data_IF_756199159570
#
_entry.id   IF_756199159570
#
_cell.length_a   1.000
_cell.length_b   1.000
_cell.length_c   1.000
_cell.angle_alpha   90.00
_cell.angle_beta   90.00
_cell.angle_gamma   90.00
#
_symmetry.space_group_name_H-M   'P 1'
#
loop_
_entity.id
_entity.type
_entity.pdbx_description
1 polymer ?
#
# COMPACT_ATOMS: atom_id res chain seq x y z
N UNK A 1 -56.88 -1.51 -2.21
CA UNK A 1 -58.04 -0.64 -0.93
C UNK A 1 -56.77 -0.21 0.10
N UNK A 2 -56.88 0.55 0.06
CA UNK A 2 -55.95 2.05 1.08
C UNK A 2 -54.65 1.38 1.75
N UNK A 3 -53.60 2.12 0.53
CA UNK A 3 -52.11 2.39 0.77
C UNK A 3 -51.52 3.76 0.59
N UNK A 4 -52.81 4.81 0.23
CA UNK A 4 -52.04 6.36 -0.56
C UNK A 4 -52.52 7.25 0.72
N UNK A 5 -51.41 7.62 1.69
CA UNK A 5 -51.76 9.00 2.46
C UNK A 5 -50.90 8.93 3.41
N UNK A 6 -49.49 8.86 3.40
CA UNK A 6 -48.48 8.99 4.43
C UNK A 6 -47.10 9.66 3.54
N UNK A 7 -46.94 10.10 2.31
CA UNK A 7 -45.95 10.34 1.46
C UNK A 7 -45.78 11.73 0.81
N UNK A 8 -47.13 12.79 1.44
CA UNK A 8 -46.79 13.93 1.08
C UNK A 8 -46.79 15.01 1.73
N UNK A 9 -46.18 15.00 3.16
CA UNK A 9 -46.15 16.25 3.98
C UNK A 9 -44.50 15.82 4.87
N UNK A 10 -43.79 16.14 3.67
CA UNK A 10 -42.40 16.81 4.55
C UNK A 10 -41.27 17.29 3.47
N UNK A 11 -41.97 18.16 2.59
CA UNK A 11 -41.67 19.22 1.79
C UNK A 11 -42.06 20.57 2.20
N UNK A 12 -41.70 21.66 2.69
CA UNK A 12 -42.14 23.13 3.12
C UNK A 12 -41.41 23.25 4.48
N UNK A 13 -40.52 24.01 4.61
CA UNK A 13 -40.01 24.75 5.91
C UNK A 13 -38.70 24.13 5.78
N UNK A 14 -37.25 25.16 5.83
CA UNK A 14 -36.92 26.58 5.75
C UNK A 14 -36.09 27.22 5.07
N UNK A 15 -36.55 28.22 4.53
CA UNK A 15 -35.88 29.40 3.95
C UNK A 15 -35.61 30.34 5.33
N UNK A 16 -34.86 30.45 6.10
CA UNK A 16 -34.73 31.49 7.02
C UNK A 16 -33.08 31.76 7.10
N UNK A 17 -33.46 33.02 6.33
CA UNK A 17 -31.88 33.63 6.72
C UNK A 17 -31.55 34.37 8.13
N UNK A 18 -30.10 34.30 7.75
CA UNK A 18 -29.70 35.29 9.14
C UNK A 18 -28.53 35.85 8.57
N UNK A 19 -29.07 37.30 8.29
CA UNK A 19 -28.77 38.48 8.46
C UNK A 19 -28.05 38.52 9.55
N UNK A 20 -26.60 38.25 9.81
CA UNK A 20 -25.86 39.47 10.81
C UNK A 20 -25.42 40.14 10.19
N UNK A 21 -25.81 41.44 11.17
CA UNK A 21 -25.21 42.82 11.15
C UNK A 21 -23.69 42.58 11.87
N UNK A 22 -22.90 43.21 11.00
CA UNK A 22 -21.23 43.73 11.42
C UNK A 22 -21.21 45.02 12.08
N UNK A 23 -21.04 45.16 13.26
CA UNK A 23 -20.08 45.85 14.13
C UNK A 23 -18.75 45.21 14.31
N UNK A 24 -17.18 45.84 14.54
CA UNK A 24 -16.61 45.43 15.71
C UNK A 24 -15.03 45.45 14.41
N UNK A 25 -14.55 46.17 14.23
CA UNK A 25 -12.85 46.22 13.85
C UNK A 25 -12.33 45.18 14.73
N UNK A 26 -11.63 44.11 14.15
CA UNK A 26 -10.61 43.44 14.76
C UNK A 26 -9.95 42.27 13.72
N UNK A 27 -8.88 42.84 13.25
CA UNK A 27 -8.19 41.75 12.38
C UNK A 27 -8.20 40.67 12.65
N UNK A 28 -9.44 40.17 12.29
CA UNK A 28 -9.11 38.37 11.98
C UNK A 28 -8.43 37.56 11.14
N UNK A 29 -8.17 36.25 10.92
CA UNK A 29 -7.40 36.10 10.24
C UNK A 29 -8.45 36.09 8.90
N UNK A 30 -7.53 36.14 7.71
CA UNK A 30 -7.79 36.47 6.38
C UNK A 30 -8.81 35.02 6.24
N UNK A 31 -9.78 35.74 5.37
CA UNK A 31 -10.37 34.40 4.63
C UNK A 31 -10.11 33.47 4.77
N UNK A 32 -9.72 31.87 5.47
CA UNK A 32 -9.45 30.73 4.51
C UNK A 32 -9.88 30.38 3.50
N UNK A 33 -9.25 30.61 2.42
CA UNK A 33 -9.72 30.10 0.82
C UNK A 33 -9.78 28.39 0.80
N UNK A 34 -11.50 28.21 1.35
CA UNK A 34 -11.85 26.85 1.24
C UNK A 34 -10.98 26.88 -0.57
N UNK A 35 -10.33 26.08 -0.70
CA UNK A 35 -9.54 25.06 -1.51
C UNK A 35 -10.84 24.41 -2.21
N UNK A 36 -11.73 24.62 -3.05
CA UNK A 36 -12.52 23.68 -3.23
C UNK A 36 -11.83 22.42 -4.09
N UNK A 37 -11.46 21.73 -3.19
CA UNK A 37 -10.01 20.37 -3.63
C UNK A 37 -10.97 19.58 -4.19
N UNK A 38 -11.57 19.11 -5.23
CA UNK A 38 -12.29 18.25 -6.55
C UNK A 38 -12.14 17.19 -5.36
N UNK A 39 -13.29 16.11 -4.65
CA UNK A 39 -12.96 15.31 -3.96
C UNK A 39 -12.02 14.01 -4.81
N UNK A 40 -11.93 14.24 -6.27
CA UNK A 40 -10.96 13.54 -7.06
C UNK A 40 -10.19 13.96 -7.15
N UNK A 41 -9.48 14.75 -6.66
CA UNK A 41 -8.30 15.40 -6.24
C UNK A 41 -7.32 14.26 -5.32
N UNK A 42 -8.46 14.06 -3.77
CA UNK A 42 -7.69 14.03 -2.98
C UNK A 42 -7.63 12.26 -2.71
N UNK A 43 -8.16 11.87 -3.66
CA UNK A 43 -7.86 9.93 -4.02
C UNK A 43 -7.10 9.64 -4.81
N UNK A 44 -6.02 8.94 -4.56
CA UNK A 44 -4.49 8.83 -5.30
C UNK A 44 -4.84 7.53 -6.03
N UNK A 45 -4.54 7.75 -8.03
CA UNK A 45 -5.31 6.93 -8.79
C UNK A 45 -3.90 6.06 -9.36
N UNK A 46 -2.93 5.87 -8.79
CA UNK A 46 -1.56 5.05 -8.84
C UNK A 46 -1.07 4.73 -7.69
N UNK A 47 -0.69 3.20 -7.93
CA UNK A 47 0.29 2.49 -6.58
C UNK A 47 1.01 3.17 -5.50
N UNK A 48 2.56 4.34 -6.65
CA UNK A 48 3.30 4.86 -6.39
C UNK A 48 2.82 6.63 -5.71
N UNK A 49 1.19 6.84 -5.57
CA UNK A 49 1.30 8.03 -5.38
C UNK A 49 0.19 7.68 -4.07
N UNK A 50 -0.47 6.52 -4.16
CA UNK A 50 -1.22 5.85 -2.99
C UNK A 50 -0.10 5.36 -1.63
N UNK A 51 1.45 5.08 -2.12
CA UNK A 51 2.18 4.43 -1.46
C UNK A 51 2.91 5.80 -0.61
N UNK A 52 2.87 6.93 -1.21
CA UNK A 52 3.79 8.10 -0.92
C UNK A 52 2.76 8.67 -0.02
N UNK A 53 1.52 8.71 -0.37
CA UNK A 53 0.71 9.92 0.99
C UNK A 53 0.12 8.64 2.10
N UNK A 54 0.65 7.50 2.27
CA UNK A 54 0.77 6.63 3.34
C UNK A 54 1.93 6.70 4.01
N UNK A 55 2.91 7.29 3.69
CA UNK A 55 3.89 7.47 4.54
C UNK A 55 3.58 9.27 5.65
N UNK A 56 3.66 8.47 6.79
CA UNK A 56 3.58 9.62 8.00
C UNK A 56 4.92 10.91 7.82
N UNK A 57 4.48 12.09 7.12
CA UNK A 57 5.03 13.21 6.82
C UNK A 57 5.37 13.65 8.43
N UNK A 58 6.38 12.94 9.34
CA UNK A 58 7.22 13.46 10.37
C UNK A 58 7.62 14.44 10.21
N UNK A 59 8.80 15.12 9.07
CA UNK A 59 9.16 15.98 9.09
C UNK A 59 8.56 17.47 8.53
N UNK A 60 8.10 18.30 9.00
CA UNK A 60 7.73 19.66 8.13
C UNK A 60 8.01 19.93 7.24
N UNK A 61 9.05 19.83 6.87
CA UNK A 61 10.02 20.28 5.97
C UNK A 61 9.76 19.36 4.78
N UNK A 62 10.24 17.86 4.95
CA UNK A 62 9.60 17.48 3.82
C UNK A 62 8.19 16.99 3.53
N UNK A 63 7.02 17.23 4.35
CA UNK A 63 5.93 17.56 4.05
C UNK A 63 5.60 18.73 2.91
N UNK A 64 6.43 20.13 3.19
CA UNK A 64 5.92 21.17 2.68
C UNK A 64 6.58 21.11 0.82
N UNK A 65 7.55 20.08 0.81
CA UNK A 65 8.16 19.97 -0.34
C UNK A 65 7.23 18.90 -1.13
N UNK A 66 6.46 18.04 -0.29
CA UNK A 66 5.73 17.31 -1.17
C UNK A 66 4.68 17.78 -1.62
N UNK A 67 4.13 18.41 -0.50
CA UNK A 67 2.46 19.40 -1.38
C UNK A 67 2.66 20.08 -2.07
N UNK A 68 3.91 20.48 -2.26
CA UNK A 68 4.16 21.60 -3.27
C UNK A 68 4.28 20.81 -4.70
N UNK A 69 5.53 20.04 -4.72
CA UNK A 69 5.24 19.13 -5.77
C UNK A 69 4.24 18.09 -6.80
N UNK A 70 3.41 17.86 -5.35
CA UNK A 70 2.20 16.84 -5.62
C UNK A 70 0.85 17.83 -6.04
N UNK A 71 0.85 19.19 -5.75
CA UNK A 71 0.59 20.39 -6.61
C UNK A 71 0.53 20.67 -8.13
N UNK A 72 2.33 20.67 -8.21
CA UNK A 72 2.62 20.76 -9.72
C UNK A 72 2.31 19.18 -10.19
N UNK A 73 1.98 18.12 -9.70
CA UNK A 73 1.73 16.81 -10.60
C UNK A 73 -0.20 17.58 -10.41
N UNK A 74 -0.63 17.73 -10.09
CA UNK A 74 -2.10 17.96 -10.08
C UNK A 74 -2.38 19.02 -11.14
N UNK A 75 -1.94 19.73 -11.28
CA UNK A 75 -1.81 21.22 -12.26
C UNK A 75 -1.37 20.26 -13.45
N UNK A 76 -0.49 19.52 -13.24
CA UNK A 76 -0.06 18.45 -15.19
C UNK A 76 -1.40 18.12 -15.64
N UNK A 77 -2.30 17.53 -15.00
CA UNK A 77 -3.36 16.53 -15.17
C UNK A 77 -4.78 17.32 -15.39
N UNK A 78 -4.98 19.04 -15.11
CA UNK A 78 -5.83 19.40 -15.74
C UNK A 78 -5.54 19.88 -17.21
N UNK A 79 -6.81 19.84 -17.54
CA UNK A 79 -6.77 20.25 -19.51
C UNK A 79 -6.14 20.77 -19.97
N UNK A 80 -6.56 21.98 -18.79
CA UNK A 80 -6.91 23.66 -19.17
C UNK A 80 -5.27 24.42 -19.26
N UNK A 81 -5.09 25.70 -19.92
CA UNK A 81 -3.91 26.14 -19.53
C UNK A 81 -3.35 25.85 -18.45
N UNK A 82 -2.00 25.50 -18.57
CA UNK A 82 -0.98 24.94 -17.34
C UNK A 82 -0.54 26.69 -16.38
N UNK A 83 -0.34 26.29 -15.45
CA UNK A 83 0.37 27.90 -14.91
C UNK A 83 1.70 27.76 -14.56
N UNK A 84 2.16 27.56 -15.72
CA UNK A 84 3.92 26.98 -15.72
C UNK A 84 4.32 28.28 -14.88
N UNK A 85 4.71 29.31 -14.53
CA UNK A 85 5.26 30.21 -13.73
C UNK A 85 5.16 29.64 -12.60
N UNK A 86 3.61 29.44 -12.24
CA UNK A 86 3.49 29.20 -10.76
C UNK A 86 4.01 27.78 -10.54
N UNK A 87 4.11 26.76 -11.19
CA UNK A 87 4.51 25.42 -11.07
C UNK A 87 5.76 25.57 -11.18
N UNK A 88 6.87 26.12 -11.74
CA UNK A 88 8.02 26.82 -11.94
C UNK A 88 8.42 27.30 -10.47
N UNK A 89 7.20 28.23 -9.93
CA UNK A 89 8.18 28.96 -8.40
C UNK A 89 7.76 27.74 -7.29
N UNK A 90 6.85 26.97 -7.32
CA UNK A 90 6.95 25.92 -6.50
C UNK A 90 8.09 24.51 -6.51
N UNK A 91 8.48 24.47 -7.65
CA UNK A 91 9.58 23.14 -8.20
C UNK A 91 10.63 24.25 -7.48
N UNK A 92 11.03 25.60 -7.60
CA UNK A 92 11.95 26.01 -7.65
C UNK A 92 12.58 26.54 -6.14
N UNK A 93 11.43 26.57 -5.28
CA UNK A 93 10.90 26.46 -3.70
C UNK A 93 11.24 25.10 -3.12
N UNK A 94 10.83 24.23 -4.00
CA UNK A 94 11.37 22.76 -3.00
C UNK A 94 13.40 22.53 -3.57
N UNK A 95 13.34 23.11 -4.84
CA UNK A 95 14.95 22.99 -5.02
C UNK A 95 15.78 23.88 -3.97
N UNK A 96 15.16 24.54 -3.82
CA UNK A 96 16.43 25.91 -2.79
C UNK A 96 15.71 24.92 -1.47
N UNK A 97 14.95 24.33 -0.82
CA UNK A 97 15.05 23.51 0.51
C UNK A 97 16.15 22.39 0.27
N UNK A 98 15.87 21.65 -0.77
CA UNK A 98 16.89 20.26 -0.48
C UNK A 98 18.25 20.48 -0.83
N UNK A 99 18.44 21.76 -1.70
CA UNK A 99 20.10 22.10 -1.57
C UNK A 99 20.72 23.52 -0.73
N UNK A 100 19.78 24.04 -0.06
CA UNK A 100 20.30 25.51 1.16
C UNK A 100 20.09 24.95 2.57
N UNK A 101 19.20 23.41 2.86
CA UNK A 101 18.96 23.10 4.20
C UNK A 101 18.57 21.87 4.06
N UNK A 102 20.10 20.76 3.64
CA UNK A 102 19.90 19.48 3.31
C UNK A 102 20.17 18.97 4.98
N UNK A 103 20.43 19.70 5.46
CA UNK A 103 20.78 18.83 7.37
C UNK A 103 19.52 19.06 7.72
N UNK A 104 18.44 19.93 7.43
CA UNK A 104 17.33 19.90 8.03
C UNK A 104 16.37 18.49 8.18
N UNK A 105 16.41 18.64 6.57
CA UNK A 105 16.07 16.87 6.42
C UNK A 105 16.51 15.53 6.52
N UNK A 106 17.80 15.79 7.04
CA UNK A 106 18.33 14.77 7.94
C UNK A 106 18.18 14.73 9.30
N UNK A 107 17.46 15.51 9.97
CA UNK A 107 17.20 15.81 11.52
C UNK A 107 16.66 15.10 11.76
N UNK A 108 15.52 14.26 11.49
CA UNK A 108 14.91 12.91 11.89
C UNK A 108 15.46 11.25 11.53
N UNK A 109 16.43 11.68 10.45
CA UNK A 109 16.84 10.25 9.89
C UNK A 109 17.61 9.91 10.86
N UNK A 110 17.34 8.12 11.45
CA UNK A 110 18.63 7.33 11.99
C UNK A 110 19.95 7.75 11.26
N UNK A 111 20.96 7.92 11.94
CA UNK A 111 22.61 8.04 11.23
C UNK A 111 23.07 7.07 10.87
N UNK A 112 22.48 5.80 10.38
CA UNK A 112 22.84 4.96 9.91
C UNK A 112 22.51 5.16 8.49
N UNK A 113 20.97 5.59 8.48
CA UNK A 113 20.43 5.98 7.13
C UNK A 113 21.05 7.65 6.55
N UNK A 114 21.78 8.13 7.30
CA UNK A 114 21.85 9.56 6.75
C UNK A 114 22.83 9.33 5.23
N UNK A 115 23.89 8.67 5.33
CA UNK A 115 24.72 8.39 3.82
C UNK A 115 23.57 7.96 3.02
N UNK A 116 22.96 7.35 2.63
CA UNK A 116 21.74 6.87 1.74
C UNK A 116 20.88 8.30 1.50
N UNK A 117 20.31 8.33 2.27
CA UNK A 117 19.33 9.68 2.29
C UNK A 117 20.20 10.95 1.74
N UNK A 118 21.56 11.61 1.80
CA UNK A 118 22.02 12.62 1.43
C UNK A 118 22.69 12.07 0.17
N UNK A 119 22.50 10.99 -0.09
CA UNK A 119 22.45 10.55 -1.66
C UNK A 119 21.45 10.54 -2.71
N UNK A 120 20.47 10.38 -1.82
CA UNK A 120 18.75 10.38 -2.23
C UNK A 120 18.56 11.90 -2.63
N UNK A 121 19.26 13.27 -1.43
CA UNK A 121 18.66 14.55 -1.77
C UNK A 121 19.76 15.10 -2.70
N UNK A 122 20.72 14.44 -2.74
CA UNK A 122 21.62 14.79 -4.30
C UNK A 122 21.07 14.47 -5.86
N UNK A 123 20.41 13.11 -5.55
CA UNK A 123 19.43 12.49 -6.94
C UNK A 123 18.11 13.43 -6.83
N UNK A 124 17.17 14.16 -5.92
CA UNK A 124 16.62 14.56 -6.09
C UNK A 124 16.55 16.21 -6.31
N UNK A 125 17.56 17.10 -5.88
CA UNK A 125 18.10 17.71 -6.36
C UNK A 125 18.35 18.06 -7.87
N UNK A 126 18.94 17.38 -8.59
CA UNK A 126 19.44 16.76 -10.24
C UNK A 126 17.85 16.74 -10.77
N UNK A 127 16.98 16.30 -10.31
CA UNK A 127 15.47 15.42 -10.94
C UNK A 127 14.89 16.92 -10.51
N UNK A 128 14.58 17.75 -9.84
CA UNK A 128 14.06 19.01 -9.49
C UNK A 128 14.80 20.11 -10.48
N UNK A 129 16.17 20.45 -11.08
CA UNK A 129 17.19 20.89 -12.28
C UNK A 129 16.11 20.30 -13.20
N UNK A 130 15.68 19.31 -13.78
CA UNK A 130 15.56 18.91 -14.90
C UNK A 130 14.34 19.23 -14.86
N UNK A 131 13.38 18.76 -14.29
CA UNK A 131 11.80 19.14 -13.42
C UNK A 131 11.66 20.95 -14.09
N UNK A 132 12.88 21.97 -14.01
CA UNK A 132 12.74 23.46 -14.24
C UNK A 132 12.92 23.53 -15.58
N UNK A 133 14.03 22.53 -16.37
CA UNK A 133 13.91 23.11 -17.50
C UNK A 133 13.12 22.09 -18.50
N UNK A 134 12.17 21.13 -17.76
CA UNK A 134 10.74 21.09 -18.43
C UNK A 134 9.95 21.96 -18.65
N UNK A 135 9.64 22.87 -17.35
CA UNK A 135 9.00 23.27 -17.43
C UNK A 135 9.10 24.78 -17.98
N UNK A 136 10.59 25.25 -18.35
CA UNK A 136 10.71 26.44 -19.32
C UNK A 136 10.52 25.57 -20.70
N UNK A 137 11.10 24.89 -20.85
CA UNK A 137 10.20 24.38 -22.26
C UNK A 137 8.70 24.23 -22.42
N UNK A 138 7.94 24.03 -21.44
CA UNK A 138 6.78 23.85 -21.47
C UNK A 138 5.97 22.65 -22.05
N UNK A 139 7.32 21.19 -21.81
CA UNK A 139 7.00 19.52 -21.81
C UNK A 139 6.75 18.83 -20.81
N UNK A 140 4.97 18.85 -20.61
CA UNK A 140 4.36 18.47 -19.55
C UNK A 140 4.51 16.71 -19.67
N UNK A 141 4.94 16.11 -20.73
CA UNK A 141 5.15 14.90 -20.75
C UNK A 141 6.31 14.42 -20.06
N UNK A 142 7.63 15.25 -20.32
CA UNK A 142 8.86 15.27 -19.74
C UNK A 142 8.83 15.91 -18.31
N UNK A 143 8.22 16.71 -17.88
CA UNK A 143 7.51 17.15 -16.64
C UNK A 143 7.21 16.03 -15.88
N UNK A 144 6.53 15.41 -16.41
CA UNK A 144 5.75 14.28 -15.35
C UNK A 144 6.50 13.61 -15.16
N UNK A 145 7.18 13.06 -16.15
CA UNK A 145 8.35 11.71 -15.52
C UNK A 145 9.45 12.56 -14.80
N UNK A 146 9.79 13.50 -14.05
CA UNK A 146 10.99 14.17 -13.75
C UNK A 146 10.17 14.01 -12.52
N UNK A 147 8.89 14.77 -12.07
CA UNK A 147 8.51 14.66 -11.04
C UNK A 147 7.85 13.37 -10.55
N UNK A 148 7.83 12.40 -10.74
CA UNK A 148 7.42 11.32 -10.40
C UNK A 148 8.89 10.65 -9.98
N UNK A 149 9.83 10.51 -10.55
CA UNK A 149 11.39 10.31 -10.14
C UNK A 149 11.58 11.12 -8.61
N UNK A 150 11.35 12.26 -8.87
CA UNK A 150 11.65 13.37 -7.86
C UNK A 150 10.57 12.88 -6.71
N UNK A 151 9.49 12.76 -6.77
CA UNK A 151 8.70 12.01 -5.45
C UNK A 151 8.69 10.83 -5.14
N UNK A 152 9.09 9.68 -5.73
CA UNK A 152 9.40 8.71 -5.49
C UNK A 152 10.70 8.56 -4.55
N UNK A 153 11.95 9.65 -4.73
CA UNK A 153 13.37 10.21 -4.17
C UNK A 153 12.62 10.52 -2.75
N UNK A 154 11.43 11.50 -2.72
CA UNK A 154 11.35 12.00 -1.54
C UNK A 154 10.57 11.06 -0.77
N UNK A 155 9.88 10.02 -1.17
CA UNK A 155 9.01 9.07 -0.17
C UNK A 155 9.83 8.14 0.38
N UNK A 156 11.28 7.98 -0.43
CA UNK A 156 12.27 6.54 0.53
C UNK A 156 12.57 7.82 1.77
N UNK A 157 13.08 9.26 1.31
CA UNK A 157 13.43 9.81 2.42
C UNK A 157 12.75 10.06 3.40
N UNK A 158 11.01 10.42 3.48
CA UNK A 158 10.09 10.46 4.36
C UNK A 158 9.83 8.56 4.94
N UNK A 159 10.02 7.70 4.22
CA UNK A 159 9.93 6.19 4.92
C UNK A 159 11.28 6.33 6.10
N UNK A 160 12.73 6.75 5.44
CA UNK A 160 13.64 6.76 6.67
C UNK A 160 13.60 8.02 7.79
N UNK A 161 13.08 8.79 7.73
CA UNK A 161 12.90 9.77 8.65
C UNK A 161 11.45 9.00 9.61
N UNK A 162 10.50 8.36 9.19
CA UNK A 162 9.66 7.56 10.26
C UNK A 162 10.07 6.02 10.13
N UNK A 163 11.14 5.60 11.74
CA UNK A 163 11.47 4.85 11.48
C UNK A 163 10.33 3.90 12.05
N UNK A 164 9.19 3.80 12.77
CA UNK A 164 8.29 3.03 13.14
C UNK A 164 6.56 3.87 13.16
N UNK A 165 5.76 3.74 13.79
CA UNK A 165 4.13 4.44 13.39
C UNK A 165 4.51 5.52 14.74
N UNK A 166 3.88 6.00 14.42
CA UNK A 166 3.71 7.94 14.67
C UNK A 166 3.18 7.77 15.72
N UNK A 167 1.92 6.72 16.16
CA UNK A 167 1.13 6.98 16.69
C UNK A 167 1.20 5.50 17.56
N UNK A 168 0.35 5.31 18.74
CA UNK A 168 0.46 4.01 19.33
C UNK A 168 -0.96 3.41 19.62
N UNK A 169 -0.96 2.07 19.16
CA UNK A 169 -1.67 0.81 18.78
C UNK A 169 -2.77 0.84 19.94
N UNK A 170 -4.23 1.07 20.32
CA UNK A 170 -5.08 0.76 21.09
C UNK A 170 -4.75 -0.84 21.68
N UNK A 171 -4.79 -0.98 22.91
CA UNK A 171 -4.93 -2.13 23.50
C UNK A 171 -5.83 -2.99 22.85
N UNK A 172 -6.86 -2.95 22.39
CA UNK A 172 -7.83 -4.09 21.96
C UNK A 172 -7.29 -4.60 20.46
N UNK A 173 -6.07 -4.11 20.04
CA UNK A 173 -5.29 -4.31 18.92
C UNK A 173 -3.77 -4.93 18.74
N UNK A 174 -3.26 -4.24 19.98
CA UNK A 174 -2.00 -4.59 20.37
C UNK A 174 -1.49 -6.31 20.34
N UNK A 175 -2.27 -7.07 20.77
CA UNK A 175 -2.26 -8.49 21.05
C UNK A 175 -2.10 -9.04 19.72
N UNK A 176 -2.41 -8.46 18.64
CA UNK A 176 -2.18 -8.84 17.06
C UNK A 176 -0.61 -8.54 16.34
N UNK A 177 -0.53 -9.16 15.56
CA UNK A 177 0.93 -9.14 15.15
C UNK A 177 0.79 -8.07 14.30
N UNK A 178 1.48 -7.10 14.09
CA UNK A 178 1.25 -5.75 13.92
C UNK A 178 2.64 -5.05 13.04
N UNK A 179 2.88 -4.40 11.81
CA UNK A 179 3.62 -4.06 10.94
C UNK A 179 4.13 -2.65 11.23
N UNK A 180 5.41 -2.13 11.57
CA UNK A 180 5.50 -0.91 11.99
C UNK A 180 6.43 -0.07 11.02
N UNK A 181 6.04 -0.04 9.76
CA UNK A 181 6.70 0.37 8.60
C UNK A 181 6.35 -0.17 7.37
N UNK A 182 6.80 -0.43 6.30
CA UNK A 182 6.87 -1.15 5.35
C UNK A 182 7.31 -2.48 5.38
N UNK A 183 7.22 -3.42 4.46
CA UNK A 183 7.55 -5.14 4.27
C UNK A 183 7.46 -5.38 2.98
N UNK A 184 7.91 -6.10 2.14
CA UNK A 184 7.75 -6.44 0.67
C UNK A 184 7.54 -7.98 0.81
N UNK A 185 6.46 -8.56 0.30
CA UNK A 185 6.05 -9.60 0.40
C UNK A 185 6.06 -10.27 -1.88
N UNK A 186 6.82 -11.65 -2.21
CA UNK A 186 7.48 -11.93 -3.19
C UNK A 186 5.83 -13.01 -3.47
N UNK A 187 4.94 -13.13 -4.30
CA UNK A 187 4.25 -14.16 -4.67
C UNK A 187 4.50 -14.83 -5.93
N UNK A 188 4.96 -16.04 -5.29
CA UNK A 188 5.24 -16.88 -6.82
C UNK A 188 3.65 -17.52 -7.14
N UNK A 189 3.14 -17.30 -8.61
CA UNK A 189 2.39 -18.24 -8.96
C UNK A 189 2.71 -18.68 -9.99
N UNK A 190 1.83 -19.90 -10.61
CA UNK A 190 2.43 -20.78 -11.58
C UNK A 190 0.68 -21.08 -12.18
N UNK A 191 0.51 -21.23 -13.59
CA UNK A 191 -0.67 -21.52 -14.09
C UNK A 191 -1.08 -22.80 -14.20
N UNK A 192 -2.63 -22.92 -13.64
CA UNK A 192 -3.22 -23.79 -13.32
C UNK A 192 -4.03 -24.94 -14.35
N UNK A 193 -4.60 -26.07 -14.63
CA UNK A 193 -5.91 -26.89 -15.28
C UNK A 193 -5.60 -26.93 -16.60
N UNK A 194 -4.06 -27.36 -17.07
CA UNK A 194 -3.92 -27.99 -18.08
C UNK A 194 -4.43 -27.04 -19.63
N UNK A 195 -4.09 -25.73 -19.24
CA UNK A 195 -3.92 -24.71 -20.00
C UNK A 195 -2.98 -24.44 -21.12
N UNK A 196 -3.22 -24.06 -22.43
CA UNK A 196 -2.33 -23.98 -22.99
C UNK A 196 -1.10 -22.82 -23.13
N UNK A 197 -1.73 -22.21 -22.40
CA UNK A 197 -0.98 -20.53 -22.62
C UNK A 197 -0.06 -20.46 -21.37
N UNK A 198 0.62 -19.44 -21.87
CA UNK A 198 1.82 -18.67 -20.66
C UNK A 198 1.93 -17.66 -20.45
N UNK A 199 2.51 -17.56 -19.58
CA UNK A 199 2.20 -15.82 -18.99
C UNK A 199 2.94 -15.57 -19.76
N UNK A 200 2.66 -14.15 -20.18
CA UNK A 200 3.56 -13.05 -21.36
C UNK A 200 3.95 -12.16 -20.31
N UNK A 201 5.68 -12.27 -20.29
CA UNK A 201 6.41 -11.44 -19.63
C UNK A 201 6.85 -9.79 -20.17
N UNK A 202 6.42 -8.89 -19.15
CA UNK A 202 6.91 -7.31 -19.30
C UNK A 202 7.67 -6.64 -20.38
N UNK A 203 8.82 -7.92 -20.33
CA UNK A 203 10.54 -8.02 -21.46
C UNK A 203 10.21 -8.68 -22.74
N UNK A 204 9.25 -9.22 -22.85
CA UNK A 204 8.47 -10.75 -24.09
C UNK A 204 9.29 -12.01 -23.68
N UNK A 205 8.70 -12.89 -24.19
CA UNK A 205 8.68 -14.13 -23.47
C UNK A 205 7.78 -14.74 -23.22
N UNK A 206 7.70 -15.84 -22.75
CA UNK A 206 6.42 -16.86 -21.99
C UNK A 206 7.10 -17.51 -21.33
N UNK A 207 6.22 -17.65 -20.08
CA UNK A 207 6.33 -18.96 -18.50
C UNK A 207 5.41 -19.25 -18.11
N UNK A 208 5.50 -20.80 -17.82
CA UNK A 208 4.21 -20.86 -16.98
C UNK A 208 4.17 -20.41 -15.70
N UNK A 209 5.27 -20.09 -15.20
CA UNK A 209 5.16 -19.13 -13.66
C UNK A 209 5.46 -17.55 -13.76
N UNK A 210 4.91 -16.65 -13.06
CA UNK A 210 4.99 -15.44 -12.78
C UNK A 210 5.41 -15.14 -11.48
N UNK A 211 5.69 -14.02 -10.97
CA UNK A 211 6.02 -13.26 -9.79
C UNK A 211 4.71 -12.38 -9.44
N UNK A 212 4.94 -11.95 -8.20
CA UNK A 212 3.76 -10.67 -7.61
C UNK A 212 4.93 -10.28 -6.35
N UNK A 213 5.23 -9.02 -6.60
CA UNK A 213 5.91 -8.22 -5.78
C UNK A 213 4.68 -7.14 -5.34
N UNK A 214 4.03 -7.58 -3.65
CA UNK A 214 3.24 -6.65 -2.69
C UNK A 214 4.28 -6.00 -1.81
N UNK A 215 4.20 -4.61 -1.55
CA UNK A 215 4.35 -3.42 -0.65
C UNK A 215 3.45 -3.82 0.60
N UNK A 216 3.64 -4.08 1.37
CA UNK A 216 2.87 -4.40 2.67
C UNK A 216 2.97 -2.64 3.17
N UNK A 217 1.58 -1.99 4.02
CA UNK A 217 2.14 -0.77 4.39
C UNK A 217 1.48 -0.91 5.83
N UNK A 218 2.39 -1.37 6.66
CA UNK A 218 1.97 -0.93 7.86
C UNK A 218 1.60 0.39 8.39
N UNK A 219 2.30 1.57 7.70
CA UNK A 219 1.78 2.88 8.61
C UNK A 219 -0.19 3.20 8.87
N UNK A 220 -0.42 2.56 7.52
CA UNK A 220 -1.95 2.83 7.22
C UNK A 220 -3.06 1.67 7.69
N UNK A 221 -2.66 0.58 8.01
CA UNK A 221 -2.71 -1.15 8.37
C UNK A 221 -2.12 -1.40 9.05
N UNK A 222 -1.65 -1.39 10.19
CA UNK A 222 -0.83 -1.97 11.13
C UNK A 222 -1.17 -3.37 11.23
N UNK A 223 -2.43 -3.42 12.01
CA UNK A 223 -2.70 -4.98 12.40
C UNK A 223 -2.79 -5.67 11.31
N UNK A 224 -3.46 -5.43 10.35
CA UNK A 224 -3.85 -6.41 8.86
C UNK A 224 -2.47 -6.39 8.30
N UNK A 225 -1.59 -5.73 7.80
CA UNK A 225 -0.58 -6.03 7.17
C UNK A 225 0.07 -6.64 8.07
N UNK A 226 0.37 -6.56 9.07
CA UNK A 226 1.44 -6.99 9.97
C UNK A 226 0.72 -8.74 10.60
N UNK A 227 0.01 -8.77 10.60
CA UNK A 227 -1.09 -10.37 9.96
C UNK A 227 -1.07 -11.29 8.97
N UNK A 228 -1.40 -10.15 7.51
CA UNK A 228 -0.73 -11.00 6.39
C UNK A 228 0.36 -11.21 6.72
N UNK A 229 1.56 -10.46 7.04
CA UNK A 229 2.82 -10.98 6.71
C UNK A 229 3.40 -11.55 7.36
N UNK A 230 3.06 -11.99 8.77
CA UNK A 230 2.68 -13.24 9.66
C UNK A 230 2.17 -14.55 8.68
N UNK A 231 1.14 -14.62 8.25
CA UNK A 231 0.46 -15.49 7.46
C UNK A 231 1.49 -15.99 5.90
N UNK A 232 1.98 -14.97 5.94
CA UNK A 232 2.86 -15.27 4.59
C UNK A 232 4.28 -16.26 5.16
N UNK A 233 4.82 -16.16 6.66
CA UNK A 233 5.81 -16.59 6.97
C UNK A 233 5.07 -17.87 7.70
N UNK A 234 4.09 -17.99 7.95
CA UNK A 234 3.36 -19.51 8.12
C UNK A 234 3.01 -20.00 6.92
N UNK A 235 3.29 -19.79 5.91
CA UNK A 235 3.16 -20.72 4.75
C UNK A 235 2.00 -20.75 4.25
N UNK A 236 0.88 -19.68 5.09
CA UNK A 236 -0.85 -19.95 4.97
C UNK A 236 -1.51 -19.84 3.59
N UNK A 237 -0.33 -19.16 2.52
CA UNK A 237 -1.06 -19.12 1.55
C UNK A 237 -0.63 -20.26 0.29
N UNK A 238 0.57 -20.39 0.63
CA UNK A 238 1.30 -21.67 0.02
C UNK A 238 0.42 -22.91 -0.77
N UNK A 239 0.20 -23.10 -2.17
CA UNK A 239 -0.55 -24.13 -3.12
C UNK A 239 -1.76 -23.60 -3.12
N UNK A 240 -2.08 -21.75 -3.17
CA UNK A 240 -3.57 -21.71 -2.73
C UNK A 240 -3.99 -22.03 -4.48
N UNK A 241 -5.70 -22.61 -4.81
CA UNK A 241 -5.94 -22.27 -5.81
C UNK A 241 -6.43 -20.86 -5.91
N UNK A 242 -6.15 -20.19 -7.05
CA UNK A 242 -6.62 -18.50 -7.63
C UNK A 242 -8.24 -19.00 -7.69
N UNK A 243 -8.89 -17.36 -7.35
CA UNK A 243 -10.33 -17.51 -7.98
C UNK A 243 -9.95 -16.26 -8.62
N UNK A 244 -10.52 -16.03 -9.76
CA UNK A 244 -10.91 -14.59 -10.66
C UNK A 244 -11.63 -14.65 -11.05
N UNK A 245 -11.94 -13.15 -10.73
CA UNK A 245 -13.28 -12.62 -11.62
C UNK A 245 -12.55 -10.91 -12.19
N UNK A 246 -14.21 -10.61 -13.38
CA UNK A 246 -13.25 -9.32 -13.50
C UNK A 246 -13.05 -8.14 -13.09
N UNK A 247 -12.98 -8.33 -11.45
CA UNK A 247 -12.74 -7.30 -11.12
C UNK A 247 -11.62 -7.68 -9.51
N UNK A 248 -11.46 -8.86 -9.16
CA UNK A 248 -10.62 -9.22 -8.42
C UNK A 248 -9.89 -10.57 -8.37
N UNK A 249 -8.71 -10.65 -7.80
CA UNK A 249 -8.03 -11.94 -7.73
C UNK A 249 -8.08 -12.60 -6.43
N UNK A 250 -8.77 -13.48 -5.97
CA UNK A 250 -9.46 -13.74 -4.64
C UNK A 250 -8.06 -15.08 -4.22
N UNK A 251 -7.46 -15.08 -2.94
CA UNK A 251 -6.40 -15.69 -2.28
C UNK A 251 -7.46 -16.03 -1.26
N UNK A 252 -7.90 -17.92 -1.09
CA UNK A 252 -8.92 -18.06 -0.02
C UNK A 252 -8.51 -19.54 0.71
N UNK A 253 -7.14 -19.70 1.21
CA UNK A 253 -6.72 -21.36 1.89
C UNK A 253 -7.63 -21.85 2.43
N UNK A 254 -7.99 -23.15 2.09
CA UNK A 254 -8.92 -23.51 2.68
C UNK A 254 -9.01 -24.00 4.28
N UNK A 255 -9.96 -24.33 4.35
CA UNK A 255 -10.19 -24.20 6.45
C UNK A 255 -8.88 -24.71 6.61
N UNK A 256 -8.49 -24.87 7.62
CA UNK A 256 -7.69 -25.79 8.53
C UNK A 256 -9.04 -26.34 9.39
N UNK A 257 -8.78 -27.77 9.45
CA UNK A 257 -9.64 -28.46 10.72
C UNK A 257 -9.02 -28.22 12.08
N UNK A 258 -9.92 -27.85 12.36
CA UNK A 258 -9.96 -27.40 13.80
C UNK A 258 -9.67 -25.98 14.81
N UNK A 259 -9.40 -24.62 13.51
CA UNK A 259 -8.67 -23.75 13.31
C UNK A 259 -9.81 -22.79 12.94
N UNK A 260 -10.05 -22.09 14.12
CA UNK A 260 -11.28 -21.01 14.27
C UNK A 260 -10.27 -19.84 13.09
N UNK A 261 -11.20 -19.48 11.94
CA UNK A 261 -10.83 -18.23 11.57
C UNK A 261 -10.35 -17.01 12.33
N UNK A 262 -8.84 -16.27 12.45
CA UNK A 262 -8.83 -15.43 13.04
C UNK A 262 -9.60 -13.94 12.24
N UNK A 263 -10.49 -13.10 12.81
CA UNK A 263 -11.34 -12.26 12.48
C UNK A 263 -10.32 -11.03 13.05
N UNK A 264 -10.20 -10.09 12.11
CA UNK A 264 -9.38 -9.23 12.23
C UNK A 264 -10.60 -7.71 12.84
N UNK A 265 -10.71 -6.65 13.64
CA UNK A 265 -11.16 -5.19 13.22
C UNK A 265 -10.86 -5.02 11.66
N UNK A 266 -12.05 -4.18 11.23
CA UNK A 266 -11.93 -3.77 10.19
C UNK A 266 -10.95 -2.24 10.60
N UNK A 267 -10.01 -2.48 9.34
CA UNK A 267 -8.64 -1.16 10.21
C UNK A 267 -8.47 -0.41 8.70
N UNK A 268 -8.76 0.95 9.22
CA UNK A 268 -8.66 1.99 8.07
C UNK A 268 -7.94 3.30 8.44
N UNK A 269 -7.04 3.82 7.72
CA UNK A 269 -6.36 4.87 8.21
C UNK A 269 -7.25 6.44 7.40
N UNK A 270 -8.36 7.42 7.49
CA UNK A 270 -9.07 8.35 7.05
C UNK A 270 -7.65 9.28 6.68
N UNK A 271 -7.85 10.12 5.27
CA UNK A 271 -7.21 10.87 4.95
C UNK A 271 -7.67 12.07 5.73
N UNK A 272 -6.59 12.33 6.33
CA UNK A 272 -6.23 13.54 7.27
C UNK A 272 -6.60 13.55 8.95
N UNK A 273 -6.60 12.13 8.97
CA UNK A 273 -6.69 11.64 10.07
C UNK A 273 -5.09 11.07 10.65
N UNK A 274 -4.83 11.07 11.80
CA UNK A 274 -3.42 10.46 12.27
C UNK A 274 -3.23 9.43 13.11
N UNK A 275 -4.22 8.24 12.96
CA UNK A 275 -3.85 7.49 13.69
C UNK A 275 -5.05 6.52 12.76
N UNK A 276 -5.07 5.00 12.76
CA UNK A 276 -6.54 4.14 12.22
C UNK A 276 -7.10 3.91 12.67
N UNK A 277 -8.88 4.18 12.05
CA UNK A 277 -10.01 3.73 13.07
C UNK A 277 -10.21 2.42 12.83
N UNK A 278 -10.60 1.36 14.12
CA UNK A 278 -10.97 0.40 13.78
C UNK A 278 -12.48 -0.08 14.21
N UNK A 279 -12.95 -1.53 13.10
CA UNK A 279 -14.54 -1.65 13.69
C UNK A 279 -15.36 -0.76 12.36
N UNK A 280 -15.19 -0.16 12.04
CA UNK A 280 -16.14 0.89 11.21
C UNK A 280 -15.39 1.10 9.72
N UNK A 281 -16.78 1.10 8.63
CA UNK A 281 -16.47 1.35 7.56
C UNK A 281 -16.01 2.86 7.67
N UNK A 282 -15.70 3.49 6.24
CA UNK A 282 -15.67 5.15 5.87
C UNK A 282 -17.05 5.48 5.08
N UNK A 283 -17.56 5.82 5.45
CA UNK A 283 -18.33 6.73 4.60
C UNK A 283 -18.10 8.00 3.30
N UNK A 284 -17.50 7.14 2.39
CA UNK A 284 -17.44 7.77 1.11
C UNK A 284 -17.95 8.81 0.60
N UNK A 285 -19.61 9.10 0.55
CA UNK A 285 -20.52 10.06 0.41
C UNK A 285 -20.50 11.50 1.51
N UNK A 286 -20.60 11.09 2.66
CA UNK A 286 -19.67 12.13 3.59
C UNK A 286 -18.47 12.53 3.35
N UNK A 287 -17.75 12.32 2.69
CA UNK A 287 -15.95 12.77 1.94
C UNK A 287 -15.02 12.37 3.17
N UNK A 288 -15.37 11.14 3.27
CA UNK A 288 -14.55 10.13 4.11
C UNK A 288 -13.71 9.51 3.25
N UNK A 289 -12.49 9.64 3.11
CA UNK A 289 -12.08 8.77 2.16
C UNK A 289 -10.39 7.87 2.51
N UNK A 290 -10.18 7.22 2.67
CA UNK A 290 -9.34 6.06 3.17
C UNK A 290 -7.62 6.65 2.58
N UNK A 291 -6.59 6.45 3.41
CA UNK A 291 -5.58 6.68 2.74
C UNK A 291 -5.15 5.53 1.80
N UNK A 292 -5.49 4.34 1.79
CA UNK A 292 -4.62 3.63 0.92
C UNK A 292 -6.35 3.11 -0.12
N UNK A 293 -6.67 4.04 -1.02
CA UNK A 293 -7.78 3.63 -1.82
C UNK A 293 -7.74 1.73 -2.35
N UNK A 294 -9.00 1.16 -1.84
CA UNK A 294 -9.05 0.21 -2.72
C UNK A 294 -9.46 0.71 -4.20
N UNK A 295 -9.32 1.27 -5.04
CA UNK A 295 -9.53 1.92 -6.04
C UNK A 295 -8.46 1.90 -7.44
N UNK A 296 -7.86 1.74 -6.29
CA UNK A 296 -6.24 1.76 -7.38
C UNK A 296 -5.88 0.33 -8.37
N UNK A 297 -5.52 0.10 -9.23
CA UNK A 297 -5.49 -1.20 -9.46
C UNK A 297 -3.96 -2.16 -9.29
N UNK A 298 -4.24 -3.10 -8.92
CA UNK A 298 -3.18 -3.65 -7.63
C UNK A 298 -3.54 -3.68 -6.47
N UNK A 299 -4.47 -2.89 -5.66
CA UNK A 299 -4.83 -3.17 -4.53
C UNK A 299 -4.83 -4.18 -3.79
N UNK A 300 -4.56 -4.47 -2.74
CA UNK A 300 -4.33 -6.27 -2.27
C UNK A 300 -5.12 -5.27 -0.33
N UNK A 301 -6.19 -6.16 -0.79
CA UNK A 301 -7.05 -5.86 0.72
C UNK A 301 -7.33 -7.33 1.35
N UNK A 302 -7.52 -7.20 2.97
CA UNK A 302 -8.16 -8.11 3.44
C UNK A 302 -10.11 -8.69 2.75
N UNK A 303 -10.15 -10.26 3.08
CA UNK A 303 -11.54 -10.08 2.44
C UNK A 303 -12.09 -9.83 3.84
N UNK A 304 -13.92 -9.53 3.94
CA UNK A 304 -14.46 -9.94 5.31
C UNK A 304 -15.07 -11.07 6.15
N UNK A 305 -14.69 -10.98 7.34
CA UNK A 305 -15.24 -11.78 8.18
C UNK A 305 -16.58 -12.80 7.70
N UNK A 306 -17.00 -13.35 7.06
CA UNK A 306 -17.55 -14.33 6.93
C UNK A 306 -18.95 -14.07 7.79
N UNK A 307 -18.77 -13.74 8.84
CA UNK A 307 -19.78 -13.62 10.43
C UNK A 307 -19.80 -12.31 10.76
N UNK A 308 -19.20 -11.09 10.41
CA UNK A 308 -18.89 -9.87 10.35
C UNK A 308 -18.66 -9.09 9.64
N UNK A 309 -19.63 -7.85 8.91
CA UNK A 309 -19.11 -6.94 8.16
C UNK A 309 -18.26 -5.88 8.40
N UNK A 310 -17.98 -5.84 9.43
CA UNK A 310 -16.99 -4.75 10.30
C UNK A 310 -15.61 -5.49 10.96
N UNK A 311 -15.20 -6.48 9.95
CA UNK A 311 -14.46 -7.40 10.26
C UNK A 311 -13.75 -7.77 8.95
N UNK A 312 -12.41 -7.95 9.21
CA UNK A 312 -11.72 -8.28 8.35
C UNK A 312 -11.73 -9.87 8.33
N UNK A 313 -11.14 -10.59 7.43
CA UNK A 313 -10.42 -12.20 7.85
C UNK A 313 -8.98 -11.98 7.59
N UNK A 314 -8.11 -12.95 8.85
CA UNK A 314 -6.77 -12.73 8.59
C UNK A 314 -6.55 -13.49 7.85
N UNK A 315 -7.56 -14.87 7.17
CA UNK A 315 -6.80 -15.87 6.69
C UNK A 315 -7.17 -15.48 4.96
N UNK A 316 -7.78 -14.76 4.47
CA UNK A 316 -8.04 -14.39 3.17
C UNK A 316 -7.88 -12.87 2.47
N UNK A 317 -7.55 -12.72 1.26
CA UNK A 317 -7.71 -11.93 1.24
C UNK A 317 -7.76 -12.10 -0.60
N UNK A 318 -8.04 -10.47 -0.93
CA UNK A 318 -7.82 -10.36 -2.75
C UNK A 318 -6.81 -9.35 -3.30
N UNK A 319 -6.95 -9.58 -4.66
CA UNK A 319 -5.98 -8.59 -5.44
C UNK A 319 -7.26 -7.71 -6.18
N UNK A 320 -7.50 -6.20 -6.22
CA UNK A 320 -8.43 -5.55 -6.71
C UNK A 320 -7.46 -5.55 -7.82
N UNK A 321 -8.76 -5.61 -9.59
CA UNK A 321 -7.68 -5.73 -10.69
C UNK A 321 -8.53 -4.94 -11.69
N UNK A 322 -9.56 -4.12 -11.50
CA UNK A 322 -10.76 -3.77 -12.59
C UNK A 322 -9.46 -2.18 -12.69
N UNK A 323 -9.40 -2.17 -13.87
CA UNK A 323 -8.80 -1.51 -14.52
C UNK A 323 -10.11 -0.48 -15.23
N UNK A 324 -10.53 0.72 -14.82
CA UNK A 324 -11.36 1.45 -14.68
C UNK A 324 -11.03 2.67 -16.05
N UNK A 325 -9.65 2.45 -16.65
CA UNK A 325 -9.03 3.43 -17.99
C UNK A 325 -10.02 2.57 -18.95
N UNK A 326 -9.99 1.00 -19.15
CA UNK A 326 -10.17 0.15 -20.01
C UNK A 326 -11.63 -0.05 -19.91
N UNK A 327 -12.55 0.06 -18.97
CA UNK A 327 -13.57 -0.04 -18.95
C UNK A 327 -14.87 1.08 -18.90
N UNK A 328 -14.25 2.04 -18.96
CA UNK A 328 -15.44 3.47 -19.88
C UNK A 328 -16.07 4.07 -18.52
N UNK A 329 -15.73 3.47 -16.99
CA UNK A 329 -16.75 3.96 -16.14
C UNK A 329 -16.80 5.56 -15.88
N UNK A 330 -17.80 6.33 -15.33
CA UNK A 330 -17.54 7.53 -14.67
C UNK A 330 -16.48 7.55 -13.95
N UNK A 331 -15.46 8.45 -13.97
CA UNK A 331 -14.19 8.26 -13.30
C UNK A 331 -14.48 8.52 -11.57
N UNK A 332 -15.42 7.87 -11.03
CA UNK A 332 -15.56 7.55 -9.65
C UNK A 332 -14.95 6.49 -9.17
N UNK A 333 -14.86 6.42 -7.50
CA UNK A 333 -14.25 5.79 -6.81
C UNK A 333 -15.02 4.26 -7.05
N UNK A 334 -14.90 2.99 -6.78
CA UNK A 334 -15.97 1.95 -6.38
C UNK A 334 -16.43 2.08 -5.39
N UNK A 335 -17.96 1.32 -5.57
CA UNK A 335 -18.70 1.35 -4.60
C UNK A 335 -18.61 0.73 -2.95
N UNK A 336 -17.18 0.08 -3.24
CA UNK A 336 -16.61 -0.23 -2.25
C UNK A 336 -15.60 0.11 -1.83
N UNK A 337 -15.42 1.24 -2.19
CA UNK A 337 -14.11 2.15 -1.23
C UNK A 337 -14.57 2.30 0.19
N UNK A 338 -13.45 2.46 0.91
CA UNK A 338 -13.94 2.35 2.13
C UNK A 338 -15.03 1.47 3.25
N UNK A 339 -14.89 0.39 2.34
CA UNK A 339 -15.63 -1.22 3.14
C UNK A 339 -14.65 -2.22 3.35
N UNK A 340 -13.36 -2.01 2.35
CA UNK A 340 -12.40 -3.39 2.98
C UNK A 340 -10.88 -2.28 3.38
N UNK A 341 -10.82 -3.36 4.67
CA UNK A 341 -8.85 -2.97 4.94
C UNK A 341 -7.96 -3.57 3.39
N UNK A 342 -7.54 -2.31 3.41
CA UNK A 342 -6.39 -2.42 2.18
C UNK A 342 -5.02 -2.40 2.99
N UNK A 343 -4.46 -3.59 2.72
CA UNK A 343 -2.70 -3.75 3.47
C UNK A 343 -1.46 -3.32 2.64
N UNK A 344 -1.93 -2.99 1.51
CA UNK A 344 -0.65 -2.56 -0.05
C UNK A 344 -1.25 -3.06 -1.17
N UNK A 345 -0.16 -2.87 -1.63
CA UNK A 345 -0.43 -2.70 -3.29
C UNK A 345 0.56 -3.82 -3.96
N UNK A 346 0.20 -4.31 -5.05
CA UNK A 346 1.28 -5.14 -5.83
C UNK A 346 2.26 -3.90 -6.28
N UNK A 347 3.34 -4.32 -6.56
CA UNK A 347 4.46 -3.07 -6.97
C UNK A 347 5.18 -3.13 -8.04
N UNK A 348 5.42 -4.71 -8.09
CA UNK A 348 5.60 -4.85 -9.28
C UNK A 348 5.43 -6.39 -9.95
N UNK A 349 5.42 -6.79 -11.31
CA UNK A 349 4.84 -7.94 -12.07
C UNK A 349 3.16 -7.28 -11.77
N UNK A 350 2.35 -6.26 -11.82
CA UNK A 350 1.02 -5.88 -12.23
C UNK A 350 0.57 -6.30 -12.96
N UNK A 351 0.86 -6.69 -14.37
CA UNK A 351 0.90 -6.97 -15.82
C UNK A 351 0.31 -8.36 -15.88
N UNK A 352 0.69 -9.31 -14.83
CA UNK A 352 0.63 -10.56 -14.66
C UNK A 352 -0.50 -10.65 -13.63
N UNK A 353 -1.47 -9.42 -13.68
CA UNK A 353 -3.22 -10.00 -12.79
C UNK A 353 -3.84 -9.97 -14.10
N UNK A 354 -3.77 -9.22 -15.29
CA UNK A 354 -4.58 -9.71 -16.26
C UNK A 354 -4.43 -10.69 -17.00
N UNK A 355 -3.85 -11.56 -16.50
CA UNK A 355 -2.98 -12.71 -17.38
C UNK A 355 -3.92 -14.02 -16.04
N UNK A 356 -4.40 -13.90 -15.22
CA UNK A 356 -4.53 -14.93 -13.81
C UNK A 356 -5.89 -15.23 -14.25
N UNK A 357 -6.36 -16.29 -14.25
CA UNK A 357 -7.34 -16.78 -13.91
C UNK A 357 -7.67 -18.31 -12.79
N UNK A 358 -9.06 -17.90 -12.51
CA UNK A 358 -9.55 -19.44 -11.86
C UNK A 358 -8.59 -20.88 -12.19
N UNK A 359 -8.09 -21.47 -10.96
CA UNK A 359 -7.29 -22.58 -11.55
C UNK A 359 -5.92 -22.26 -11.48
N UNK A 360 -5.57 -20.85 -11.28
CA UNK A 360 -3.83 -20.97 -11.35
C UNK A 360 -3.77 -21.08 -9.93
N UNK A 361 -2.32 -21.53 -9.31
CA UNK A 361 -2.00 -21.62 -8.08
C UNK A 361 -1.23 -21.03 -7.49
N UNK A 362 -1.24 -20.11 -6.43
CA UNK A 362 -0.04 -19.45 -5.84
C UNK A 362 1.03 -20.63 -4.90
N UNK A 363 1.99 -20.86 -5.94
CA UNK A 363 3.04 -21.89 -5.54
C UNK A 363 3.61 -21.53 -4.08
N UNK A 364 3.67 -20.19 -3.82
CA UNK A 364 4.47 -19.72 -2.53
C UNK A 364 4.46 -17.95 -2.47
N UNK A 365 4.67 -17.81 -1.49
CA UNK A 365 4.81 -16.90 -0.89
C UNK A 365 5.78 -16.26 0.34
N UNK A 366 6.59 -15.38 -0.01
CA UNK A 366 8.18 -14.61 1.06
C UNK A 366 7.85 -13.56 1.12
N UNK A 367 8.16 -13.82 2.33
CA UNK A 367 8.66 -12.13 3.00
C UNK A 367 10.21 -11.71 2.60
N UNK A 368 10.00 -10.90 1.56
CA UNK A 368 11.93 -10.63 1.39
C UNK A 368 12.39 -9.05 1.90
N UNK A 369 11.29 -8.40 2.62
CA UNK A 369 11.89 -7.38 2.96
C UNK A 369 10.49 -7.07 4.57
N UNK A 370 11.64 -6.35 5.64
CA UNK A 370 10.65 -5.65 6.68
C UNK A 370 10.12 -6.66 7.67
N UNK A 371 11.46 -7.95 7.85
CA UNK A 371 10.46 -8.88 8.86
C UNK A 371 11.60 -8.35 10.01
N UNK A 372 12.06 -7.67 10.33
CA UNK A 372 12.69 -6.63 11.43
C UNK A 372 11.63 -5.73 12.10
N UNK A 373 10.70 -5.03 11.17
CA UNK A 373 9.10 -4.06 11.26
C UNK A 373 7.94 -5.11 11.59
N UNK A 374 8.29 -6.03 11.49
CA UNK A 374 7.06 -7.09 12.07
C UNK A 374 7.30 -7.46 13.80
N UNK A 375 6.14 -7.17 14.29
CA UNK A 375 5.91 -6.72 15.54
C UNK A 375 4.53 -7.94 16.11
N UNK A 376 5.20 -8.30 17.61
CA UNK A 376 4.27 -9.06 18.33
C UNK A 376 4.04 -10.73 17.65
N UNK A 377 5.00 -10.93 16.95
CA UNK A 377 5.49 -12.61 17.16
C UNK A 377 5.22 -13.10 17.95
N UNK A 378 4.57 -14.44 18.10
CA UNK A 378 4.91 -15.39 19.49
C UNK A 378 6.80 -15.54 18.99
N UNK A 379 7.35 -16.06 20.39
CA UNK A 379 8.74 -16.17 20.43
C UNK A 379 9.08 -17.78 19.21
N UNK A 380 9.55 -17.95 18.67
CA UNK A 380 9.76 -18.98 17.83
C UNK A 380 10.37 -20.10 18.94
N UNK A 381 9.38 -21.50 19.25
CA UNK A 381 9.59 -22.50 19.81
C UNK A 381 10.53 -22.32 19.51
N UNK A 382 11.55 -22.95 20.70
CA UNK A 382 13.39 -23.52 20.59
C UNK A 382 13.42 -24.26 20.04
N UNK A 383 14.00 -24.51 18.77
CA UNK A 383 14.21 -25.20 17.98
C UNK A 383 14.94 -26.45 18.85
N UNK A 384 13.94 -27.74 17.91
CA UNK A 384 14.13 -29.12 19.02
C UNK A 384 15.94 -29.25 19.02
N UNK A 385 16.20 -29.49 20.18
CA UNK A 385 17.69 -29.65 20.34
C UNK A 385 18.07 -30.97 19.57
N UNK A 386 19.22 -30.60 19.03
CA UNK A 386 19.77 -31.17 17.83
C UNK A 386 19.67 -32.67 18.52
N UNK A 387 18.69 -33.66 17.76
CA UNK A 387 18.75 -34.90 18.32
C UNK A 387 20.70 -35.83 18.65
N UNK A 388 20.81 -36.44 19.52
CA UNK A 388 22.20 -36.77 20.13
C UNK A 388 22.71 -37.62 18.56
N UNK A 389 23.76 -37.12 17.99
CA UNK A 389 24.43 -37.75 16.76
C UNK A 389 24.46 -39.15 17.71
N UNK A 390 23.67 -40.00 16.60
CA UNK A 390 24.12 -41.44 16.47
C UNK A 390 25.63 -42.18 16.41
N UNK A 391 25.66 -42.57 17.69
CA UNK A 391 27.73 -43.01 17.32
C UNK A 391 27.53 -43.89 15.65
N UNK A 392 28.11 -43.17 15.41
CA UNK A 392 28.48 -44.45 13.74
C UNK A 392 28.96 -45.37 14.12
N UNK A 393 28.35 -46.60 13.70
CA UNK A 393 28.65 -48.28 14.40
C UNK A 393 29.86 -48.20 13.27
N UNK A 394 31.03 -48.60 13.50
CA UNK A 394 32.13 -49.73 13.44
C UNK A 394 31.66 -50.08 12.62
N UNK A 395 32.60 -49.91 11.32
CA UNK A 395 32.20 -50.99 9.95
C UNK A 395 33.21 -51.89 10.47
N UNK A 396 32.97 -53.42 10.66
CA UNK A 396 33.57 -54.37 10.69
C UNK A 396 34.60 -54.75 9.52
N UNK A 397 35.94 -54.46 10.24
CA UNK A 397 37.42 -55.17 9.57
C UNK A 397 36.87 -56.39 8.64
N UNK A 398 37.23 -56.45 7.65
CA UNK A 398 37.57 -57.44 6.73
C UNK A 398 38.65 -58.10 6.97
N UNK A 399 38.52 -59.49 7.09
CA UNK A 399 40.30 -59.92 7.27
C UNK A 399 40.18 -60.71 5.64
N UNK A 400 41.25 -60.45 5.23
CA UNK A 400 41.52 -60.78 4.02
C UNK A 400 41.58 -62.79 3.82
N UNK A 401 40.25 -63.77 3.51
CA UNK A 401 40.59 -65.07 3.32
C UNK A 401 41.92 -65.41 2.97
N UNK A 402 43.35 -65.85 3.31
CA UNK A 402 44.26 -66.40 2.21
C UNK A 402 43.77 -67.61 1.37
N UNK A 403 43.39 -67.44 -0.33
CA UNK A 403 43.86 -68.62 -0.87
C UNK A 403 44.92 -69.50 -0.93
N UNK A 404 44.39 -70.94 -0.43
CA UNK A 404 45.13 -71.86 -0.28
C UNK A 404 45.23 -72.72 -1.26
N UNK A 405 46.36 -72.62 -2.37
CA UNK A 405 46.78 -72.85 -3.65
C UNK A 405 46.87 -74.28 -3.17
N UNK A 406 46.72 -75.43 -4.23
CA UNK A 406 46.90 -76.54 -5.02
C UNK A 406 46.99 -77.73 -4.49
N UNK A 407 46.59 -79.11 -5.02
CA UNK A 407 47.05 -80.35 -5.35
C UNK A 407 46.29 -81.16 -5.85
#
# INVERSE_FOLDING_TARGET
MRWDTALRARAAGALAGVAVLATGAGAGPGPAEALLVSPNAQVPRSVPAALRRAVPAVDPDSKRVQDSLENVAYLLRIPQRKPWKDMRSSVAAALAEVRERPERLLDTVPPEQQAAVRERLGGMAKGLDRAILCIDGQDADKLSFALASVLDDLAAIEVAQAPGLPYLLPNRVRAFPHLDGRAKVELRVEQGGGKAGLYTKAGGGTSGQGNLTITLDGFSSPVSAGTFARRVLDGAFDGVTLQSSAYALSVTPPAAEGRAQEELPLEMLPYGEFEPIYGQALNIQDGEYPVLPMSVYGAVAMAHSPTNAFASSGDAFFIYKFDRQNMGGLGGLSFDEGQFTVVGYVTDGAELLAQLDSGDKLVSSRLVEGRDKLKGLPEPAPAPAAAPAVPEAAVPEVVPVAEAAAQ
#
